data_IF_498014463137
#
_entry.id   IF_498014463137
#
_cell.length_a   1.000
_cell.length_b   1.000
_cell.length_c   1.000
_cell.angle_alpha   90.00
_cell.angle_beta   90.00
_cell.angle_gamma   90.00
#
_symmetry.space_group_name_H-M   'P 1'
#
loop_
_entity.id
_entity.type
_entity.pdbx_description
1 polymer ?
#
# COMPACT_ATOMS: atom_id res chain seq x y z
N UNK A 1 9.91 8.86 -32.40
CA UNK A 1 8.43 8.60 -32.27
C UNK A 1 8.44 7.30 -31.96
N UNK A 2 9.08 6.73 -30.36
CA UNK A 2 8.75 5.71 -30.05
C UNK A 2 8.57 5.92 -28.54
N UNK A 3 8.55 6.52 -27.56
CA UNK A 3 8.48 7.07 -26.21
C UNK A 3 7.05 7.03 -25.31
N UNK A 4 6.21 7.29 -26.68
CA UNK A 4 4.94 7.87 -26.49
C UNK A 4 3.71 6.96 -26.10
N UNK A 5 4.21 5.11 -26.02
CA UNK A 5 3.61 4.09 -25.69
C UNK A 5 3.46 3.72 -24.36
N UNK A 6 4.84 3.89 -24.68
CA UNK A 6 5.65 3.33 -23.09
C UNK A 6 5.25 4.16 -21.91
N UNK A 7 5.09 5.62 -21.81
CA UNK A 7 4.59 6.24 -20.65
C UNK A 7 3.30 5.77 -20.23
N UNK A 8 2.05 5.71 -21.18
CA UNK A 8 0.76 5.43 -20.58
C UNK A 8 0.78 3.68 -20.33
N UNK A 9 1.30 3.08 -21.38
CA UNK A 9 0.86 1.21 -21.17
C UNK A 9 2.01 1.05 -19.69
N UNK A 10 3.02 1.73 -19.29
CA UNK A 10 3.70 1.63 -17.89
C UNK A 10 3.25 1.72 -16.66
N UNK A 11 2.30 3.03 -16.91
CA UNK A 11 1.14 3.63 -15.85
C UNK A 11 -0.06 2.81 -15.71
N UNK A 12 -0.59 2.11 -16.71
CA UNK A 12 -1.76 1.52 -16.84
C UNK A 12 -1.09 0.34 -16.00
N UNK A 13 -0.23 -0.61 -16.55
CA UNK A 13 0.35 -1.84 -16.20
C UNK A 13 0.63 -1.95 -14.78
N UNK A 14 0.93 -0.91 -14.51
CA UNK A 14 1.47 -0.40 -12.62
C UNK A 14 0.58 -0.34 -11.62
N UNK A 15 -0.82 0.65 -12.33
CA UNK A 15 -2.20 1.01 -11.90
C UNK A 15 -2.67 -0.12 -11.64
N UNK A 16 -2.77 -1.40 -12.78
CA UNK A 16 -3.49 -3.01 -12.52
C UNK A 16 -2.66 -3.66 -11.79
N UNK A 17 -1.12 -3.66 -11.51
CA UNK A 17 -0.45 -4.45 -10.57
C UNK A 17 -0.66 -3.83 -9.12
N UNK A 18 -1.34 -4.56 -8.39
CA UNK A 18 -1.52 -4.70 -6.84
C UNK A 18 0.06 -4.21 -6.28
N UNK A 19 0.51 -5.72 -6.11
CA UNK A 19 2.06 -5.83 -6.09
C UNK A 19 3.03 -4.55 -6.60
N UNK A 20 3.22 -3.05 -5.78
CA UNK A 20 4.12 -2.63 -5.72
C UNK A 20 5.45 -3.11 -4.91
N UNK A 21 5.87 -3.84 -5.16
CA UNK A 21 6.94 -5.10 -4.71
C UNK A 21 8.37 -4.62 -5.24
N UNK A 22 8.87 -4.06 -6.31
CA UNK A 22 10.02 -3.25 -7.06
C UNK A 22 10.11 -2.18 -6.43
N UNK A 23 10.62 -1.20 -5.80
CA UNK A 23 10.96 -0.14 -4.95
C UNK A 23 11.98 0.65 -6.57
N UNK A 24 12.57 -0.02 -7.05
CA UNK A 24 13.48 0.76 -7.90
C UNK A 24 12.51 0.75 -9.71
N UNK A 25 11.95 -0.17 -9.80
CA UNK A 25 11.10 -0.24 -10.85
C UNK A 25 9.62 1.04 -10.75
N UNK A 26 9.18 1.15 -9.44
CA UNK A 26 8.24 1.67 -9.20
C UNK A 26 8.93 3.65 -9.27
N UNK A 27 10.54 3.65 -8.46
CA UNK A 27 10.98 4.96 -8.29
C UNK A 27 11.01 5.74 -9.88
N UNK A 28 11.24 4.74 -10.91
CA UNK A 28 11.54 4.87 -12.18
C UNK A 28 10.64 5.08 -13.10
N UNK A 29 9.32 4.42 -12.78
CA UNK A 29 8.19 4.78 -13.64
C UNK A 29 7.45 5.91 -12.60
N UNK A 30 7.13 6.38 -11.79
CA UNK A 30 7.03 7.84 -10.99
C UNK A 30 7.60 8.60 -10.93
N UNK A 31 9.10 9.06 -11.25
CA UNK A 31 9.81 9.59 -11.46
C UNK A 31 9.51 11.00 -12.80
N UNK A 32 10.32 12.05 -12.30
CA UNK A 32 9.74 13.14 -13.40
C UNK A 32 9.99 12.76 -15.07
N UNK A 33 10.53 11.95 -15.45
CA UNK A 33 10.32 11.49 -17.10
C UNK A 33 9.45 10.89 -17.45
N UNK A 34 8.44 10.43 -16.58
CA UNK A 34 6.84 10.37 -17.33
C UNK A 34 6.06 10.64 -16.83
N UNK A 35 5.94 11.62 -15.87
CA UNK A 35 5.79 12.80 -15.72
C UNK A 35 5.34 14.21 -16.63
N UNK A 36 6.56 14.16 -17.27
CA UNK A 36 6.58 15.02 -18.34
C UNK A 36 5.68 14.83 -19.70
N UNK A 37 5.78 13.41 -19.77
CA UNK A 37 5.20 13.22 -20.69
C UNK A 37 3.40 13.36 -20.60
N UNK A 38 2.66 13.88 -19.85
CA UNK A 38 1.16 13.80 -19.64
C UNK A 38 0.90 14.78 -20.48
N UNK A 39 1.14 15.93 -21.38
CA UNK A 39 1.04 16.74 -21.96
C UNK A 39 0.80 15.68 -23.48
N UNK A 40 1.74 14.89 -23.39
CA UNK A 40 1.21 14.25 -24.91
C UNK A 40 0.09 13.22 -24.67
N UNK A 41 -0.55 12.61 -23.83
CA UNK A 41 -1.66 11.52 -23.39
C UNK A 41 -2.61 12.36 -24.04
N UNK A 42 -3.86 11.43 -24.70
CA UNK A 42 -5.24 12.40 -24.87
C UNK A 42 -6.00 12.60 -23.66
N UNK A 43 -7.33 13.16 -23.81
CA UNK A 43 -8.12 13.02 -22.58
C UNK A 43 -9.07 11.84 -22.49
N UNK A 44 -9.04 11.42 -23.13
CA UNK A 44 -9.64 9.90 -22.84
C UNK A 44 -8.46 8.56 -22.18
N UNK A 45 -7.56 8.73 -22.31
CA UNK A 45 -6.41 7.72 -22.10
C UNK A 45 -5.78 8.45 -20.61
N UNK A 46 -5.85 9.88 -20.29
CA UNK A 46 -5.66 10.70 -19.01
C UNK A 46 -6.53 10.40 -18.06
N UNK A 47 -8.05 10.44 -18.98
CA UNK A 47 -9.65 9.98 -17.61
C UNK A 47 -9.49 8.37 -17.37
N UNK A 48 -9.13 7.58 -18.21
CA UNK A 48 -8.93 6.23 -17.96
C UNK A 48 -8.00 5.45 -16.56
N UNK A 49 -6.49 6.43 -16.54
CA UNK A 49 -5.09 6.42 -15.76
C UNK A 49 -5.83 6.57 -14.41
N UNK A 50 -7.04 7.92 -14.66
CA UNK A 50 -7.12 8.52 -13.64
C UNK A 50 -8.11 7.97 -12.63
N UNK A 51 -8.97 7.08 -13.47
CA UNK A 51 -9.75 6.07 -12.49
C UNK A 51 -9.50 4.62 -11.84
N UNK A 52 -8.05 4.32 -12.69
CA UNK A 52 -7.47 3.38 -13.00
C UNK A 52 -6.43 3.37 -11.32
N UNK A 53 -6.05 4.98 -10.87
CA UNK A 53 -5.21 5.23 -10.10
C UNK A 53 -5.89 5.58 -8.84
N UNK A 54 -7.06 6.16 -9.00
CA UNK A 54 -8.29 6.08 -7.98
C UNK A 54 -8.10 5.18 -7.37
N UNK A 55 -9.02 3.85 -8.14
CA UNK A 55 -9.22 2.28 -7.54
C UNK A 55 -8.26 1.75 -7.22
N UNK A 56 -6.70 2.30 -7.30
CA UNK A 56 -5.76 1.77 -7.11
C UNK A 56 -5.76 2.55 -5.29
N UNK A 57 -5.39 3.66 -5.26
CA UNK A 57 -5.37 4.46 -4.26
C UNK A 57 -6.65 3.94 -3.42
N UNK A 58 -7.64 3.82 -3.38
CA UNK A 58 -8.59 2.84 -2.26
C UNK A 58 -8.29 1.83 -1.96
N UNK A 59 -7.93 0.67 -3.17
CA UNK A 59 -7.25 -0.76 -2.44
C UNK A 59 -5.83 -0.23 -1.36
N UNK A 60 -5.10 0.31 -1.76
CA UNK A 60 -3.81 0.71 -0.96
C UNK A 60 -4.32 1.24 0.40
N UNK A 61 -6.00 2.16 0.72
CA UNK A 61 -6.20 2.53 1.89
C UNK A 61 -6.77 0.92 2.61
N UNK A 62 -7.20 0.32 1.73
CA UNK A 62 -8.05 -0.64 2.73
C UNK A 62 -7.32 -1.70 2.68
N UNK A 63 -5.79 -1.87 2.56
CA UNK A 63 -4.15 -3.07 2.54
C UNK A 63 -4.44 -2.16 4.17
N UNK A 64 -3.93 -0.71 3.90
CA UNK A 64 -2.99 -0.22 5.35
C UNK A 64 -3.85 -0.53 6.56
N UNK A 65 -5.63 -0.29 6.20
CA UNK A 65 -6.76 -0.43 7.01
C UNK A 65 -6.75 -1.67 7.80
N UNK A 66 -6.57 -2.58 7.08
CA UNK A 66 -6.33 -4.38 7.39
C UNK A 66 -4.87 -5.01 8.15
N UNK A 67 -4.19 -4.09 7.51
CA UNK A 67 -2.90 -4.42 8.60
C UNK A 67 -2.88 -4.04 9.47
N UNK A 68 -3.29 -2.59 9.90
CA UNK A 68 -3.49 -2.00 11.31
C UNK A 68 -4.78 -2.47 12.11
N UNK A 69 -5.49 -3.46 11.65
CA UNK A 69 -6.71 -3.94 12.08
C UNK A 69 -5.80 -5.18 12.85
N UNK A 70 -5.24 -6.22 11.89
CA UNK A 70 -4.73 -7.16 12.38
C UNK A 70 -3.71 -7.17 13.66
N UNK A 71 -3.47 -6.42 14.30
CA UNK A 71 -2.90 -5.87 15.43
C UNK A 71 -3.36 -5.76 16.11
N UNK A 72 -4.76 -5.45 16.37
CA UNK A 72 -5.38 -5.13 16.88
C UNK A 72 -6.15 -6.93 17.27
N UNK A 73 -6.60 -7.45 17.04
CA UNK A 73 -7.15 -8.80 16.82
C UNK A 73 -6.01 -10.17 17.47
N UNK A 74 -4.93 -9.51 17.05
CA UNK A 74 -3.64 -10.28 17.82
C UNK A 74 -3.95 -10.31 19.59
N UNK A 75 -4.21 -8.70 19.85
CA UNK A 75 -3.93 -8.42 21.07
C UNK A 75 -5.09 -8.89 21.48
N UNK A 76 -6.10 -8.65 20.99
CA UNK A 76 -7.56 -9.68 21.39
C UNK A 76 -7.30 -10.86 22.07
N UNK A 77 -6.78 -11.64 21.00
CA UNK A 77 -6.48 -12.85 21.30
C UNK A 77 -5.98 -13.30 22.85
N UNK A 78 -4.66 -12.46 22.67
CA UNK A 78 -3.78 -12.71 24.03
C UNK A 78 -4.52 -12.22 25.29
N UNK A 79 -5.09 -11.32 24.83
CA UNK A 79 -6.28 -11.02 26.73
C UNK A 79 -7.00 -11.86 27.15
N UNK A 80 -7.24 -12.56 25.84
CA UNK A 80 -8.31 -13.88 25.80
C UNK A 80 -7.63 -15.31 26.36
N UNK A 81 -6.77 -15.68 25.86
CA UNK A 81 -5.38 -16.26 26.46
C UNK A 81 -4.87 -16.12 27.77
N UNK A 82 -4.56 -14.56 28.26
CA UNK A 82 -4.43 -14.53 29.55
C UNK A 82 -5.33 -14.62 30.39
N UNK A 83 -7.05 -14.06 29.95
CA UNK A 83 -7.81 -14.51 30.83
C UNK A 83 -7.71 -16.00 31.33
N UNK A 84 -8.04 -17.12 30.10
CA UNK A 84 -8.05 -18.30 30.38
C UNK A 84 -6.57 -19.02 31.16
N UNK A 85 -5.95 -18.38 31.01
CA UNK A 85 -4.89 -18.85 31.63
C UNK A 85 -4.75 -18.10 33.14
N UNK A 86 -5.49 -17.27 33.78
CA UNK A 86 -6.14 -16.92 34.97
C UNK A 86 -6.57 -18.25 35.33
N UNK A 87 -7.53 -18.55 34.92
CA UNK A 87 -8.60 -19.20 35.32
C UNK A 87 -8.02 -20.65 35.49
N UNK A 88 -7.00 -20.85 34.80
CA UNK A 88 -6.49 -22.46 35.08
C UNK A 88 -5.44 -22.37 35.96
N UNK A 89 -4.57 -21.48 36.52
CA UNK A 89 -3.66 -21.44 37.63
C UNK A 89 -1.84 -21.60 36.61
N UNK A 90 -2.13 -21.32 35.56
CA UNK A 90 -0.35 -21.23 34.93
C UNK A 90 -0.10 -20.03 34.42
N UNK A 91 0.24 -18.69 34.88
CA UNK A 91 0.51 -17.66 34.77
C UNK A 91 2.15 -17.52 34.57
N UNK A 92 3.09 -17.59 34.87
CA UNK A 92 4.35 -17.45 34.45
C UNK A 92 4.45 -18.00 32.95
N UNK A 93 5.08 -19.49 32.87
CA UNK A 93 5.31 -19.76 31.29
C UNK A 93 4.41 -19.35 30.58
N UNK A 94 3.40 -19.31 30.78
CA UNK A 94 2.54 -19.03 28.99
C UNK A 94 2.66 -17.61 28.86
N UNK A 95 2.95 -16.36 29.77
CA UNK A 95 2.87 -14.79 29.53
C UNK A 95 4.46 -14.94 28.55
N UNK A 96 5.74 -15.12 28.84
CA UNK A 96 6.47 -15.32 28.43
C UNK A 96 6.59 -15.44 26.96
N UNK A 97 6.09 -16.96 26.48
CA UNK A 97 5.63 -17.28 25.40
C UNK A 97 4.88 -16.26 24.75
N UNK A 98 3.40 -15.84 25.08
CA UNK A 98 2.59 -14.96 24.40
C UNK A 98 4.19 -13.45 23.85
N UNK A 99 4.34 -13.15 25.02
CA UNK A 99 5.25 -11.78 24.31
C UNK A 99 6.23 -11.92 23.54
N UNK A 100 6.86 -13.16 23.45
CA UNK A 100 7.60 -13.45 21.84
C UNK A 100 6.73 -13.59 20.79
N UNK A 101 5.88 -13.88 20.85
CA UNK A 101 5.12 -14.19 19.22
C UNK A 101 4.61 -12.70 19.50
N UNK A 102 4.16 -12.03 20.51
CA UNK A 102 3.65 -10.62 19.61
C UNK A 102 4.85 -9.50 19.21
N UNK A 103 5.54 -9.46 19.65
CA UNK A 103 6.87 -9.06 19.12
C UNK A 103 6.93 -9.25 17.59
N UNK A 104 7.17 -10.54 17.52
CA UNK A 104 7.48 -10.91 16.17
C UNK A 104 6.18 -10.80 14.87
N UNK A 105 5.19 -10.93 15.54
CA UNK A 105 3.60 -10.54 14.85
C UNK A 105 4.10 -9.04 14.67
N UNK A 106 3.99 -7.68 15.75
CA UNK A 106 4.47 -6.64 15.38
C UNK A 106 5.71 -6.25 14.94
N UNK A 107 6.37 -7.08 14.38
CA UNK A 107 7.95 -6.22 13.74
C UNK A 107 7.25 -6.96 12.10
N UNK A 108 6.78 -7.76 11.91
CA UNK A 108 6.20 -8.33 10.88
C UNK A 108 5.16 -7.44 9.88
N UNK A 109 4.05 -7.14 10.87
CA UNK A 109 3.14 -5.82 10.78
C UNK A 109 3.55 -4.47 10.67
N UNK A 110 4.60 -4.20 11.30
CA UNK A 110 5.37 -2.50 11.59
C UNK A 110 5.99 -2.65 9.61
N UNK A 111 6.52 -3.86 9.10
CA UNK A 111 6.78 -3.73 7.67
C UNK A 111 5.89 -3.92 6.60
N UNK A 112 5.04 -4.81 7.18
CA UNK A 112 3.82 -4.64 5.91
C UNK A 112 3.03 -3.12 5.99
N UNK A 113 2.92 -2.79 7.37
CA UNK A 113 2.22 -0.90 7.68
C UNK A 113 3.03 -0.09 6.48
N UNK A 114 4.94 -0.18 7.07
CA UNK A 114 5.34 0.49 6.41
C UNK A 114 5.19 0.52 4.67
N UNK A 115 5.48 -0.87 4.26
CA UNK A 115 5.04 -0.85 2.71
C UNK A 115 3.85 -0.09 2.45
N UNK A 116 2.72 -0.76 2.77
CA UNK A 116 1.06 -0.16 2.91
C UNK A 116 0.84 1.03 2.55
N UNK A 117 2.15 2.37 3.99
CA UNK A 117 2.17 3.52 4.18
C UNK A 117 2.74 4.60 2.54
N UNK A 118 3.53 3.60 2.13
CA UNK A 118 4.71 3.80 1.36
C UNK A 118 3.69 3.54 -0.20
N UNK A 119 3.09 2.69 -0.47
CA UNK A 119 2.55 2.32 -1.51
C UNK A 119 1.43 3.59 -1.70
N UNK A 120 0.91 3.46 -0.67
CA UNK A 120 -0.05 4.80 -0.75
C UNK A 120 0.01 6.22 -0.99
N UNK A 121 1.31 6.47 -0.42
CA UNK A 121 1.80 7.63 -0.83
C UNK A 121 2.46 7.84 -2.31
N UNK A 122 2.54 6.75 -2.90
CA UNK A 122 3.19 6.71 -3.94
C UNK A 122 2.01 6.54 -5.16
N UNK A 123 0.85 6.17 -4.65
CA UNK A 123 -0.19 6.28 -5.01
C UNK A 123 -1.42 7.57 -5.38
N UNK A 124 -1.02 8.38 -4.16
CA UNK A 124 -1.35 9.63 -3.92
C UNK A 124 -0.68 10.55 -4.42
N UNK A 125 0.83 10.47 -4.73
CA UNK A 125 1.64 11.42 -5.59
C UNK A 125 1.08 11.10 -7.27
N UNK A 126 1.09 9.89 -7.86
CA UNK A 126 0.36 9.62 -8.96
C UNK A 126 -0.94 10.70 -9.21
N UNK A 127 -1.54 10.06 -8.71
CA UNK A 127 -3.28 10.33 -8.42
C UNK A 127 -3.39 12.05 -8.77
N UNK A 128 -2.52 12.77 -7.80
CA UNK A 128 -2.58 14.16 -7.49
C UNK A 128 -1.82 14.92 -9.08
N UNK A 129 -0.92 14.13 -9.71
CA UNK A 129 -0.12 14.41 -10.90
C UNK A 129 -0.97 14.46 -12.07
N UNK A 130 -1.84 13.55 -12.29
CA UNK A 130 -2.77 13.06 -13.33
C UNK A 130 -3.73 14.08 -13.14
N UNK A 131 -4.57 14.43 -11.95
CA UNK A 131 -5.62 15.39 -11.60
C UNK A 131 -4.96 16.82 -12.00
N UNK A 132 -3.60 17.12 -11.67
CA UNK A 132 -2.93 18.48 -12.26
C UNK A 132 -3.05 18.49 -13.70
N UNK A 133 -2.61 17.19 -14.63
CA UNK A 133 -2.26 17.27 -15.75
C UNK A 133 -3.48 17.52 -16.81
N UNK A 134 -4.73 16.85 -15.77
CA UNK A 134 -6.24 17.04 -16.53
C UNK A 134 -6.82 17.98 -16.46
N UNK A 135 -6.18 19.01 -15.54
CA UNK A 135 -6.75 19.97 -14.99
C UNK A 135 -5.83 21.76 -16.19
N UNK A 136 -4.99 21.26 -16.44
CA UNK A 136 -3.83 22.11 -17.03
C UNK A 136 -3.82 21.79 -19.18
N UNK A 137 -4.44 21.01 -19.10
CA UNK A 137 -5.26 20.73 -20.62
C UNK A 137 -6.38 21.41 -20.75
#
# INVERSE_FOLDING_TARGET
>A
MEKDEDTYSALKLMAETIDMSSRNDNDEIIGLEYYVNFHVLTDEELAELTQLWEKKLATCQKEKLASQFTVVQVFGLIILAMLIAWLSGGIAGAIASIVGVVGMIAMIEDKRVKKAKRNLKDAEKVCNKLRSASRSH
#
